data_IF_175760007126
#
_entry.id   IF_175760007126
#
_cell.length_a   1.000
_cell.length_b   1.000
_cell.length_c   1.000
_cell.angle_alpha   90.00
_cell.angle_beta   90.00
_cell.angle_gamma   90.00
#
_symmetry.space_group_name_H-M   'P 1'
#
loop_
_entity.id
_entity.type
_entity.pdbx_description
1 polymer ?
#
# COMPACT_ATOMS: atom_id res chain seq x y z
N UNK A 1 -8.05 10.70 -0.37
CA UNK A 1 -7.51 9.11 -1.08
C UNK A 1 -7.01 8.56 0.44
N UNK A 2 -6.32 7.28 0.38
CA UNK A 2 -5.81 6.80 1.22
C UNK A 2 -4.93 6.12 0.78
N UNK A 3 -3.44 5.70 1.91
CA UNK A 3 -2.68 4.67 1.31
C UNK A 3 -3.13 3.41 2.07
N UNK A 4 -2.71 2.69 0.91
CA UNK A 4 -3.36 1.38 1.18
C UNK A 4 -1.39 0.62 0.90
N UNK A 5 -1.31 -0.54 1.95
CA UNK A 5 0.01 -1.17 1.90
C UNK A 5 -0.93 -2.66 1.81
N UNK A 6 -0.31 -3.18 0.55
CA UNK A 6 -0.47 -4.58 0.24
C UNK A 6 0.58 -5.29 0.27
N UNK A 7 0.76 -6.02 1.42
CA UNK A 7 1.72 -7.22 1.53
C UNK A 7 1.10 -8.59 0.61
N UNK A 8 2.55 -9.33 -0.29
CA UNK A 8 2.22 -10.50 -0.75
C UNK A 8 3.36 -11.32 -0.05
N UNK A 9 3.00 -12.70 -0.43
CA UNK A 9 3.82 -13.69 0.69
C UNK A 9 4.06 -13.65 1.85
N UNK A 10 3.91 -12.33 2.73
CA UNK A 10 4.74 -11.66 3.78
C UNK A 10 6.23 -11.10 3.40
N UNK A 11 6.84 -10.73 2.08
CA UNK A 11 7.99 -10.47 1.44
C UNK A 11 7.70 -9.26 0.84
N UNK A 12 6.68 -9.02 0.13
CA UNK A 12 6.55 -8.14 -0.88
C UNK A 12 5.76 -7.55 -0.60
N UNK A 13 5.79 -5.40 -0.68
CA UNK A 13 4.76 -4.78 -0.36
C UNK A 13 4.35 -3.89 -1.59
N UNK A 14 2.99 -3.87 -1.86
CA UNK A 14 2.55 -2.68 -2.73
C UNK A 14 2.13 -1.26 -2.54
N UNK A 15 2.75 -0.47 -2.31
CA UNK A 15 1.85 1.09 -1.62
C UNK A 15 0.98 1.53 -2.87
N UNK A 16 0.24 1.39 -2.78
CA UNK A 16 -0.76 2.87 -3.12
C UNK A 16 -1.90 3.68 -2.81
N UNK A 17 -2.34 4.39 -3.71
CA UNK A 17 -3.98 5.48 -3.12
C UNK A 17 -4.57 4.53 -4.00
N UNK A 18 -5.72 4.76 -3.00
CA UNK A 18 -7.51 4.18 -3.00
C UNK A 18 -8.42 4.69 -2.06
N UNK A 19 -9.55 4.94 -2.49
CA UNK A 19 -10.40 5.77 -1.83
C UNK A 19 -10.83 4.48 -0.62
N UNK A 20 -10.68 2.74 -1.12
CA UNK A 20 -11.12 1.86 -0.14
C UNK A 20 -10.21 1.09 -0.31
N UNK A 21 -10.41 0.35 0.46
CA UNK A 21 -9.34 -1.12 1.12
C UNK A 21 -9.56 -2.13 -0.09
N UNK A 22 -11.24 -2.01 -0.59
CA UNK A 22 -11.79 -3.02 -1.56
C UNK A 22 -11.11 -2.73 -3.09
N UNK A 23 -11.13 -1.29 -3.27
CA UNK A 23 -10.83 -0.34 -4.58
C UNK A 23 -9.00 -0.83 -4.80
N UNK A 24 -8.24 -0.41 -3.79
CA UNK A 24 -7.00 -0.99 -3.89
C UNK A 24 -6.47 -2.57 -4.12
N UNK A 25 -7.55 -3.87 -3.56
CA UNK A 25 -7.55 -5.06 -3.95
C UNK A 25 -7.46 -5.09 -5.66
N UNK A 26 -8.40 -4.48 -6.05
CA UNK A 26 -8.70 -4.40 -7.35
C UNK A 26 -7.19 -4.25 -8.20
N UNK A 27 -7.48 -2.94 -7.93
CA UNK A 27 -6.40 -2.57 -8.56
C UNK A 27 -4.98 -3.06 -8.66
N UNK A 28 -4.14 -3.64 -7.58
CA UNK A 28 -3.41 -4.71 -7.34
C UNK A 28 -3.84 -5.85 -8.14
N UNK A 29 -4.60 -5.98 -8.10
CA UNK A 29 -5.34 -7.53 -9.51
C UNK A 29 -4.82 -6.90 -10.64
N UNK A 30 -5.59 -5.63 -11.10
CA UNK A 30 -5.41 -5.64 -12.57
C UNK A 30 -3.67 -5.15 -12.92
N UNK A 31 -2.99 -4.80 -12.22
CA UNK A 31 -0.99 -4.44 -12.11
C UNK A 31 -0.85 -6.13 -12.05
N UNK A 32 -1.55 -6.45 -11.14
CA UNK A 32 -0.44 -8.03 -11.46
C UNK A 32 -0.76 -9.23 -12.97
N UNK A 33 -2.04 -8.72 -12.91
CA UNK A 33 -2.83 -9.79 -14.19
C UNK A 33 -1.99 -8.73 -15.31
N UNK A 34 -1.85 -7.72 -15.81
CA UNK A 34 -0.77 -7.23 -16.49
C UNK A 34 0.34 -7.36 -16.75
N UNK A 35 0.97 -7.59 -15.69
CA UNK A 35 2.34 -8.28 -14.97
C UNK A 35 2.59 -9.62 -15.36
N UNK A 36 1.32 -10.31 -15.80
CA UNK A 36 1.36 -12.13 -15.76
C UNK A 36 1.42 -12.44 -14.78
N UNK A 37 1.42 -12.17 -13.89
CA UNK A 37 1.66 -12.41 -11.92
C UNK A 37 0.31 -12.64 -11.72
N UNK A 38 -1.03 -13.29 -11.79
CA UNK A 38 -2.50 -13.01 -11.38
C UNK A 38 -2.12 -14.21 -9.87
N UNK A 39 -1.42 -15.03 -9.93
CA UNK A 39 -1.29 -15.86 -8.72
C UNK A 39 -0.40 -15.25 -7.81
N UNK A 40 -0.03 -14.41 -7.74
CA UNK A 40 0.67 -13.51 -6.15
C UNK A 40 -0.42 -13.08 -5.62
N UNK A 41 -1.80 -13.05 -6.15
CA UNK A 41 -3.05 -12.52 -5.53
C UNK A 41 -3.91 -13.97 -4.66
N UNK A 42 -3.61 -14.93 -4.45
CA UNK A 42 -4.24 -16.27 -4.38
C UNK A 42 -4.87 -15.85 -2.97
N UNK A 43 -6.01 -15.94 -2.75
CA UNK A 43 -6.60 -16.10 -0.98
C UNK A 43 -5.96 -16.74 -0.08
N UNK A 44 -5.42 -16.27 0.78
CA UNK A 44 -4.86 -16.22 2.04
C UNK A 44 -3.22 -16.24 2.15
N UNK A 45 -2.77 -15.23 0.98
CA UNK A 45 -1.54 -15.38 1.11
C UNK A 45 -1.16 -13.79 0.91
N UNK A 46 -2.23 -12.91 1.45
CA UNK A 46 -1.70 -11.33 1.58
C UNK A 46 -2.37 -10.94 2.22
N UNK A 47 -1.95 -9.80 3.05
CA UNK A 47 -2.75 -8.87 3.61
C UNK A 47 -2.92 -7.63 3.32
N UNK A 48 -3.73 -6.63 3.57
CA UNK A 48 -4.17 -5.38 2.90
C UNK A 48 -4.25 -4.67 4.38
N UNK A 49 -3.40 -3.35 4.24
CA UNK A 49 -3.59 -2.56 5.65
C UNK A 49 -3.61 -1.48 5.11
N UNK A 50 -4.50 -0.25 5.32
CA UNK A 50 -4.78 1.05 5.58
C UNK A 50 -3.92 2.01 6.65
N UNK A 51 -2.45 2.30 5.80
CA UNK A 51 -1.45 3.27 5.82
C UNK A 51 -2.08 4.74 6.97
N UNK A 52 -1.96 5.17 8.29
CA UNK A 52 -1.68 6.59 8.71
C UNK A 52 -1.10 6.69 8.31
N UNK A 53 -1.10 8.09 7.19
CA UNK A 53 0.38 8.74 7.29
C UNK A 53 0.55 9.92 7.98
N UNK A 54 -0.82 9.99 9.57
CA UNK A 54 -0.06 11.07 10.26
C UNK A 54 0.90 10.00 11.20
N UNK A 55 0.40 8.74 11.71
CA UNK A 55 1.19 7.58 12.33
C UNK A 55 2.59 7.71 11.81
N UNK A 56 2.18 7.48 10.43
CA UNK A 56 3.86 7.25 9.89
C UNK A 56 4.58 8.90 9.80
N UNK A 57 4.21 9.89 9.80
CA UNK A 57 5.11 11.18 10.04
C UNK A 57 5.51 10.92 12.02
N UNK A 58 4.86 10.72 12.48
CA UNK A 58 5.72 10.57 13.90
C UNK A 58 7.07 9.85 14.10
N UNK A 59 6.72 8.66 13.31
CA UNK A 59 8.32 7.61 12.99
C UNK A 59 9.51 8.72 12.60
N UNK A 60 9.04 9.58 11.74
CA UNK A 60 10.21 10.79 11.40
C UNK A 60 11.12 11.72 12.58
N UNK A 61 12.21 11.81 12.29
CA UNK A 61 13.15 12.44 12.96
C UNK A 61 12.39 13.72 12.99
N UNK A 62 12.56 14.85 14.36
CA UNK A 62 11.58 15.71 14.16
C UNK A 62 12.03 17.09 13.26
N UNK A 63 13.22 17.12 12.95
CA UNK A 63 13.23 18.17 12.00
C UNK A 63 12.67 17.55 10.41
N UNK A 64 12.15 16.30 10.19
CA UNK A 64 11.53 15.97 8.87
C UNK A 64 10.14 15.86 8.94
N UNK A 65 9.39 16.03 10.13
CA UNK A 65 8.12 16.29 10.40
C UNK A 65 7.32 17.04 10.12
N UNK A 66 8.24 18.48 9.86
CA UNK A 66 7.79 19.65 9.40
C UNK A 66 7.86 19.97 7.66
N UNK A 67 8.77 19.18 6.97
CA UNK A 67 8.87 19.10 5.82
C UNK A 67 7.44 18.62 4.96
N UNK A 68 6.88 19.81 4.20
CA UNK A 68 6.21 19.47 3.64
C UNK A 68 6.13 18.24 2.40
N UNK A 69 4.80 17.21 2.18
CA UNK A 69 5.50 15.99 1.78
C UNK A 69 5.50 16.15 0.04
N UNK A 70 6.04 17.46 -0.57
CA UNK A 70 5.94 17.46 -2.14
C UNK A 70 7.07 19.15 -1.77
N UNK A 71 7.99 18.09 -2.27
CA UNK A 71 8.96 19.36 -3.39
C UNK A 71 9.30 18.55 -4.26
#
# INVERSE_FOLDING_TARGET
MKVCEITLHGTDSIYLLAPTKYRALELVGHYLADARRPDMLQSSKFVVRQLDLSEEQILRPEKCRACPLDE
#
